data_IF_127565685056
#
_entry.id   IF_127565685056
#
_cell.length_a   1.000
_cell.length_b   1.000
_cell.length_c   1.000
_cell.angle_alpha   90.00
_cell.angle_beta   90.00
_cell.angle_gamma   90.00
#
_symmetry.space_group_name_H-M   'P 1'
#
loop_
_entity.id
_entity.type
_entity.pdbx_description
1 polymer ?
2 non-polymer ?
3 non-polymer ?
4 non-polymer ?
5 non-polymer ?
6 non-polymer ?
7 water ?
#
# COMPACT_ATOMS: atom_id res chain seq x y z
N UNK A 18 1.07 3.70 -20.77
CA UNK A 18 0.74 3.18 -19.46
C UNK A 18 2.00 2.75 -18.71
N UNK A 19 2.34 3.49 -17.68
CA UNK A 19 3.59 3.26 -16.99
C UNK A 19 3.45 2.07 -16.03
N UNK A 20 4.50 1.27 -15.93
CA UNK A 20 4.52 0.15 -15.01
C UNK A 20 4.62 0.65 -13.58
N UNK A 21 3.81 0.07 -12.70
CA UNK A 21 3.91 0.30 -11.27
C UNK A 21 4.49 -0.94 -10.62
N UNK A 22 5.64 -0.78 -9.97
CA UNK A 22 6.28 -1.85 -9.19
C UNK A 22 5.80 -1.75 -7.76
N UNK A 23 5.45 -2.90 -7.20
CA UNK A 23 5.08 -3.05 -5.82
C UNK A 23 6.08 -4.00 -5.18
N UNK A 24 6.50 -3.70 -3.96
CA UNK A 24 7.38 -4.59 -3.24
C UNK A 24 6.98 -4.63 -1.78
N UNK A 25 7.25 -5.76 -1.13
CA UNK A 25 6.98 -5.90 0.29
C UNK A 25 6.37 -7.23 0.59
N UNK A 26 5.35 -7.21 1.44
CA UNK A 26 4.75 -8.43 2.00
C UNK A 26 3.46 -8.83 1.33
N UNK A 27 3.50 -9.98 0.70
CA UNK A 27 2.29 -10.71 0.34
C UNK A 27 1.97 -11.62 1.52
N UNK A 28 0.72 -11.60 1.99
CA UNK A 28 0.37 -12.29 3.21
C UNK A 28 -0.95 -13.00 3.07
N UNK A 29 -1.14 -14.03 3.87
CA UNK A 29 -2.46 -14.61 4.02
C UNK A 29 -3.12 -14.00 5.25
N UNK A 30 -4.24 -13.32 5.00
CA UNK A 30 -5.08 -12.78 6.07
C UNK A 30 -6.15 -13.82 6.42
N UNK A 31 -6.16 -14.23 7.67
CA UNK A 31 -7.16 -15.16 8.18
C UNK A 31 -8.27 -14.32 8.81
N UNK A 32 -9.42 -14.33 8.16
CA UNK A 32 -10.49 -13.40 8.50
C UNK A 32 -11.69 -14.20 9.02
N UNK A 33 -12.11 -13.92 10.26
CA UNK A 33 -13.23 -14.67 10.83
C UNK A 33 -14.45 -14.66 9.93
N UNK A 34 -15.07 -15.84 9.80
CA UNK A 34 -16.29 -15.97 9.03
C UNK A 34 -17.04 -17.16 9.61
N UNK A 35 -17.76 -16.88 10.68
CA UNK A 35 -18.35 -17.92 11.52
C UNK A 35 -17.46 -18.05 12.74
N UNK A 36 -18.02 -18.59 13.82
CA UNK A 36 -17.30 -18.61 15.09
C UNK A 36 -16.11 -19.55 15.12
N UNK A 37 -16.13 -20.57 14.25
CA UNK A 37 -15.07 -21.57 14.25
C UNK A 37 -14.20 -21.57 13.01
N UNK A 38 -14.42 -20.63 12.08
CA UNK A 38 -13.72 -20.64 10.81
C UNK A 38 -13.04 -19.33 10.49
N UNK A 39 -11.94 -19.42 9.77
CA UNK A 39 -11.34 -18.29 9.09
C UNK A 39 -11.48 -18.47 7.59
N UNK A 40 -11.78 -17.37 6.90
CA UNK A 40 -11.56 -17.29 5.47
C UNK A 40 -10.07 -17.18 5.24
N UNK A 41 -9.59 -17.87 4.23
CA UNK A 41 -8.21 -17.77 3.79
C UNK A 41 -8.17 -16.70 2.70
N UNK A 42 -7.81 -15.48 3.07
CA UNK A 42 -7.89 -14.35 2.15
C UNK A 42 -6.49 -13.88 1.73
N UNK A 43 -6.27 -13.71 0.42
CA UNK A 43 -5.00 -13.12 0.00
C UNK A 43 -4.93 -11.68 0.44
N UNK A 44 -3.75 -11.25 0.85
CA UNK A 44 -3.58 -9.92 1.37
C UNK A 44 -2.13 -9.51 1.33
N UNK A 45 -1.82 -8.52 2.16
CA UNK A 45 -0.51 -7.91 2.20
C UNK A 45 -0.57 -6.61 1.42
N UNK A 46 -0.32 -5.48 2.07
CA UNK A 46 -0.63 -4.19 1.47
C UNK A 46 -0.07 -4.00 0.05
N UNK A 47 1.23 -4.24 -0.17
CA UNK A 47 1.69 -4.01 -1.55
C UNK A 47 1.08 -4.99 -2.56
N UNK A 48 0.76 -6.20 -2.14
CA UNK A 48 0.08 -7.16 -3.02
C UNK A 48 -1.34 -6.65 -3.34
N UNK A 49 -2.00 -6.11 -2.32
CA UNK A 49 -3.33 -5.54 -2.48
C UNK A 49 -3.29 -4.41 -3.48
N UNK A 50 -2.30 -3.53 -3.36
CA UNK A 50 -2.18 -2.43 -4.31
C UNK A 50 -1.95 -2.94 -5.73
N UNK A 51 -1.08 -3.93 -5.85
CA UNK A 51 -0.77 -4.50 -7.16
C UNK A 51 -2.05 -5.02 -7.81
N UNK A 52 -2.86 -5.75 -7.06
CA UNK A 52 -4.06 -6.33 -7.59
C UNK A 52 -5.07 -5.22 -7.91
N UNK A 53 -5.14 -4.18 -7.06
CA UNK A 53 -6.07 -3.10 -7.32
C UNK A 53 -5.76 -2.45 -8.66
N UNK A 54 -4.47 -2.21 -8.91
CA UNK A 54 -4.06 -1.60 -10.16
C UNK A 54 -4.41 -2.51 -11.35
N UNK A 55 -4.09 -3.78 -11.23
CA UNK A 55 -4.37 -4.74 -12.29
C UNK A 55 -5.87 -4.85 -12.60
N UNK A 56 -6.69 -4.81 -11.56
CA UNK A 56 -8.14 -4.92 -11.76
C UNK A 56 -8.68 -3.75 -12.53
N UNK A 57 -8.02 -2.60 -12.44
CA UNK A 57 -8.40 -1.40 -13.18
C UNK A 57 -7.76 -1.38 -14.56
N UNK A 58 -7.12 -2.47 -14.95
CA UNK A 58 -6.50 -2.64 -16.28
C UNK A 58 -5.12 -1.99 -16.36
N UNK A 59 -4.51 -1.69 -15.21
CA UNK A 59 -3.19 -1.12 -15.19
C UNK A 59 -2.10 -2.17 -15.25
N UNK A 60 -0.88 -1.68 -15.30
CA UNK A 60 0.31 -2.50 -15.45
C UNK A 60 1.04 -2.54 -14.12
N UNK A 61 0.84 -3.60 -13.36
CA UNK A 61 1.50 -3.70 -12.06
C UNK A 61 2.39 -4.96 -12.03
N UNK A 62 3.45 -4.87 -11.24
CA UNK A 62 4.43 -5.94 -11.14
C UNK A 62 4.90 -5.97 -9.71
N UNK A 63 5.14 -7.15 -9.17
CA UNK A 63 5.49 -7.31 -7.77
C UNK A 63 6.86 -7.94 -7.66
N UNK A 64 7.71 -7.40 -6.80
CA UNK A 64 8.95 -8.08 -6.46
C UNK A 64 9.07 -8.19 -4.96
N UNK A 65 9.52 -9.36 -4.52
CA UNK A 65 9.61 -9.63 -3.09
C UNK A 65 9.80 -11.10 -2.84
N UNK A 66 9.75 -11.46 -1.55
CA UNK A 66 9.87 -12.85 -1.15
C UNK A 66 8.68 -13.30 -0.34
N UNK A 67 8.19 -14.49 -0.68
CA UNK A 67 7.31 -15.23 0.19
C UNK A 67 7.99 -16.53 0.58
N UNK A 68 7.33 -17.35 1.40
CA UNK A 68 7.92 -18.60 1.79
C UNK A 68 7.60 -19.72 0.83
N UNK A 69 8.45 -20.75 0.85
CA UNK A 69 8.20 -21.98 0.12
C UNK A 69 7.25 -22.82 0.94
N UNK A 70 5.98 -22.45 0.89
CA UNK A 70 4.94 -23.08 1.68
C UNK A 70 3.63 -22.85 0.95
N UNK A 71 2.57 -23.53 1.40
CA UNK A 71 1.31 -23.41 0.65
C UNK A 71 0.81 -21.97 0.59
N UNK A 72 1.03 -21.18 1.64
CA UNK A 72 0.55 -19.81 1.63
C UNK A 72 1.31 -18.97 0.59
N UNK A 73 2.61 -19.21 0.47
CA UNK A 73 3.39 -18.48 -0.51
C UNK A 73 2.98 -18.85 -1.92
N UNK A 74 2.72 -20.13 -2.13
CA UNK A 74 2.28 -20.57 -3.45
C UNK A 74 0.88 -20.03 -3.75
N UNK A 75 0.04 -19.93 -2.72
CA UNK A 75 -1.28 -19.34 -2.87
C UNK A 75 -1.18 -17.87 -3.28
N UNK A 76 -0.22 -17.15 -2.71
CA UNK A 76 -0.04 -15.75 -3.08
C UNK A 76 0.51 -15.61 -4.51
N UNK A 77 1.45 -16.48 -4.88
CA UNK A 77 1.89 -16.51 -6.28
C UNK A 77 0.72 -16.76 -7.21
N UNK A 78 -0.10 -17.74 -6.87
CA UNK A 78 -1.26 -18.08 -7.70
C UNK A 78 -2.22 -16.89 -7.81
N UNK A 79 -2.42 -16.21 -6.68
CA UNK A 79 -3.31 -15.07 -6.65
C UNK A 79 -2.81 -13.97 -7.57
N UNK A 80 -1.54 -13.60 -7.46
CA UNK A 80 -1.00 -12.57 -8.33
C UNK A 80 -1.09 -12.98 -9.81
N UNK A 81 -0.81 -14.25 -10.08
CA UNK A 81 -0.92 -14.78 -11.44
C UNK A 81 -2.34 -14.63 -11.95
N UNK A 82 -3.30 -15.09 -11.16
CA UNK A 82 -4.71 -15.02 -11.53
C UNK A 82 -5.10 -13.58 -11.83
N UNK A 83 -4.56 -12.64 -11.04
CA UNK A 83 -4.93 -11.24 -11.11
C UNK A 83 -4.16 -10.46 -12.18
N UNK A 84 -3.32 -11.15 -12.93
CA UNK A 84 -2.58 -10.53 -14.05
C UNK A 84 -1.58 -9.48 -13.55
N UNK A 85 -1.05 -9.73 -12.35
CA UNK A 85 0.05 -8.96 -11.83
C UNK A 85 1.31 -9.70 -12.25
N UNK A 86 2.28 -8.99 -12.81
CA UNK A 86 3.55 -9.61 -13.16
C UNK A 86 4.26 -10.02 -11.87
N UNK A 87 4.54 -11.30 -11.72
CA UNK A 87 5.17 -11.81 -10.50
C UNK A 87 6.40 -12.66 -10.80
N UNK A 88 7.03 -12.39 -11.93
CA UNK A 88 8.30 -13.02 -12.27
C UNK A 88 9.34 -12.81 -11.16
N UNK A 89 9.26 -11.68 -10.47
CA UNK A 89 10.24 -11.33 -9.44
C UNK A 89 9.72 -11.58 -8.01
N UNK A 90 8.69 -12.41 -7.89
CA UNK A 90 8.29 -12.93 -6.60
C UNK A 90 9.04 -14.23 -6.38
N UNK A 91 9.89 -14.23 -5.37
CA UNK A 91 10.75 -15.37 -5.10
C UNK A 91 10.33 -16.08 -3.85
N UNK A 92 10.71 -17.34 -3.77
CA UNK A 92 10.49 -18.11 -2.57
C UNK A 92 11.77 -18.13 -1.77
N UNK A 93 11.70 -17.61 -0.55
CA UNK A 93 12.84 -17.71 0.36
C UNK A 93 13.04 -19.17 0.74
N UNK A 94 14.30 -19.60 0.84
CA UNK A 94 14.55 -21.02 1.12
C UNK A 94 14.19 -21.46 2.55
N UNK A 95 14.10 -20.52 3.48
CA UNK A 95 14.02 -20.87 4.89
C UNK A 95 12.79 -20.32 5.60
N UNK A 96 12.44 -19.08 5.32
CA UNK A 96 11.44 -18.38 6.10
C UNK A 96 10.03 -18.53 5.52
N UNK A 97 9.05 -18.43 6.41
CA UNK A 97 7.66 -18.67 6.08
C UNK A 97 6.94 -17.41 5.62
N UNK A 98 5.91 -17.62 4.81
CA UNK A 98 5.01 -16.55 4.39
C UNK A 98 4.27 -15.92 5.54
N UNK A 99 4.19 -14.61 5.51
CA UNK A 99 3.45 -13.87 6.52
C UNK A 99 2.01 -14.37 6.62
N UNK A 100 1.57 -14.56 7.86
CA UNK A 100 0.24 -15.05 8.20
C UNK A 100 -0.32 -14.13 9.26
N UNK A 101 -1.45 -13.52 8.95
CA UNK A 101 -2.00 -12.48 9.79
C UNK A 101 -3.41 -12.87 10.20
N UNK A 102 -3.71 -12.76 11.48
CA UNK A 102 -5.05 -13.03 11.99
C UNK A 102 -5.78 -11.70 12.17
N UNK A 103 -6.95 -11.59 11.57
CA UNK A 103 -7.73 -10.35 11.61
C UNK A 103 -8.83 -10.40 12.67
N UNK A 104 -8.97 -9.30 13.43
CA UNK A 104 -10.10 -9.11 14.36
C UNK A 104 -11.01 -8.04 13.77
N UNK A 105 -12.20 -8.45 13.35
CA UNK A 105 -13.13 -7.54 12.69
C UNK A 105 -13.80 -6.53 13.64
N UNK A 106 -13.59 -6.68 14.94
CA UNK A 106 -14.11 -5.67 15.87
C UNK A 106 -13.19 -4.46 15.96
N UNK A 107 -12.01 -4.55 15.36
CA UNK A 107 -11.05 -3.45 15.35
C UNK A 107 -10.84 -2.95 13.92
N UNK A 108 -10.11 -1.85 13.78
CA UNK A 108 -9.82 -1.29 12.46
C UNK A 108 -8.32 -1.13 12.27
N UNK A 109 -7.86 -1.39 11.05
CA UNK A 109 -6.48 -1.13 10.68
C UNK A 109 -5.50 -1.87 11.54
N UNK A 110 -4.41 -1.19 11.91
CA UNK A 110 -3.32 -1.81 12.65
C UNK A 110 -3.83 -2.61 13.86
N UNK A 111 -4.79 -2.04 14.59
CA UNK A 111 -5.30 -2.71 15.79
C UNK A 111 -6.00 -4.03 15.46
N UNK A 112 -6.39 -4.21 14.20
CA UNK A 112 -7.12 -5.42 13.80
C UNK A 112 -6.24 -6.60 13.44
N UNK A 113 -4.93 -6.41 13.39
CA UNK A 113 -4.04 -7.46 12.88
C UNK A 113 -3.12 -8.03 13.94
N UNK A 114 -2.96 -9.34 13.92
CA UNK A 114 -1.92 -10.02 14.69
C UNK A 114 -1.03 -10.76 13.71
N UNK A 115 0.25 -10.41 13.70
CA UNK A 115 1.22 -11.03 12.82
C UNK A 115 1.80 -12.28 13.44
N UNK A 116 1.51 -13.44 12.86
CA UNK A 116 1.95 -14.70 13.44
C UNK A 116 3.37 -15.09 13.03
N UNK A 117 3.85 -14.56 11.91
CA UNK A 117 5.16 -14.94 11.38
C UNK A 117 6.06 -13.71 11.39
N UNK A 118 7.04 -13.74 12.30
CA UNK A 118 7.95 -12.62 12.52
C UNK A 118 9.33 -13.20 12.81
N UNK A 119 10.30 -12.98 11.93
CA UNK A 119 10.25 -12.28 10.64
C UNK A 119 9.78 -13.23 9.52
N UNK A 120 8.83 -12.78 8.72
CA UNK A 120 8.40 -13.57 7.57
C UNK A 120 9.37 -13.39 6.39
N UNK A 121 9.15 -14.16 5.34
CA UNK A 121 10.08 -14.26 4.24
C UNK A 121 10.42 -12.91 3.60
N UNK A 122 9.42 -12.03 3.52
CA UNK A 122 9.60 -10.73 2.89
C UNK A 122 10.63 -9.88 3.61
N UNK A 123 10.86 -10.15 4.89
CA UNK A 123 11.85 -9.41 5.66
C UNK A 123 13.29 -9.72 5.23
N UNK A 124 13.44 -10.72 4.37
CA UNK A 124 14.74 -11.16 3.90
C UNK A 124 15.02 -10.78 2.44
N UNK A 125 14.25 -9.82 1.93
CA UNK A 125 14.53 -9.22 0.63
C UNK A 125 16.01 -8.82 0.55
N UNK A 126 16.67 -9.25 -0.52
CA UNK A 126 18.08 -8.95 -0.76
C UNK A 126 18.24 -7.95 -1.90
N UNK A 127 19.42 -7.34 -1.99
CA UNK A 127 19.70 -6.39 -3.06
C UNK A 127 19.52 -7.04 -4.42
N UNK A 128 19.87 -8.30 -4.55
CA UNK A 128 19.78 -8.98 -5.84
C UNK A 128 18.34 -9.30 -6.24
N UNK A 129 17.38 -9.11 -5.33
CA UNK A 129 15.99 -9.33 -5.66
C UNK A 129 15.38 -8.15 -6.41
N UNK A 130 16.08 -7.02 -6.44
CA UNK A 130 15.51 -5.83 -7.04
C UNK A 130 15.60 -5.95 -8.56
N UNK A 131 14.50 -5.73 -9.29
CA UNK A 131 14.50 -5.83 -10.74
C UNK A 131 14.97 -4.53 -11.39
N UNK A 132 15.19 -4.59 -12.69
CA UNK A 132 15.63 -3.41 -13.42
C UNK A 132 14.45 -2.45 -13.56
N UNK A 133 14.73 -1.17 -13.26
CA UNK A 133 13.74 -0.12 -13.33
C UNK A 133 14.03 0.76 -14.53
N UNK A 134 13.01 1.49 -14.97
CA UNK A 134 13.16 2.40 -16.08
C UNK A 134 12.52 3.75 -15.78
N UNK A 135 12.99 4.78 -16.47
CA UNK A 135 12.46 6.11 -16.34
C UNK A 135 10.93 6.11 -16.46
N UNK A 136 10.27 6.85 -15.58
CA UNK A 136 8.82 7.01 -15.65
C UNK A 136 8.02 5.92 -14.94
N UNK A 137 8.68 4.87 -14.49
CA UNK A 137 7.99 3.85 -13.72
C UNK A 137 7.73 4.36 -12.30
N UNK A 138 6.82 3.66 -11.63
CA UNK A 138 6.49 3.93 -10.23
C UNK A 138 6.97 2.77 -9.37
N UNK A 139 7.34 3.10 -8.14
CA UNK A 139 7.60 2.10 -7.10
C UNK A 139 6.79 2.48 -5.88
N UNK A 140 5.98 1.55 -5.38
CA UNK A 140 5.23 1.77 -4.16
C UNK A 140 5.69 0.83 -3.05
N UNK A 141 5.85 1.43 -1.87
CA UNK A 141 6.41 0.79 -0.68
C UNK A 141 5.57 1.11 0.54
N UNK A 142 5.48 0.15 1.48
CA UNK A 142 4.88 0.33 2.80
C UNK A 142 5.91 0.06 3.87
N UNK A 143 5.62 0.45 5.10
CA UNK A 143 6.65 0.40 6.13
C UNK A 143 7.06 -0.99 6.58
N UNK A 144 6.24 -2.02 6.38
CA UNK A 144 6.67 -3.34 6.80
C UNK A 144 7.97 -3.70 6.07
N UNK A 145 8.15 -3.22 4.85
CA UNK A 145 9.37 -3.52 4.11
C UNK A 145 10.60 -2.91 4.77
N UNK A 146 10.37 -1.91 5.62
CA UNK A 146 11.44 -1.23 6.34
C UNK A 146 11.60 -1.75 7.74
N UNK A 147 10.82 -2.74 8.16
CA UNK A 147 10.79 -3.09 9.57
C UNK A 147 12.08 -3.73 10.08
N UNK A 148 12.65 -4.65 9.31
CA UNK A 148 13.84 -5.36 9.74
C UNK A 148 14.79 -5.52 8.59
N UNK A 149 16.06 -5.77 8.91
CA UNK A 149 17.04 -6.10 7.90
C UNK A 149 16.94 -7.57 7.52
N UNK A 150 17.33 -7.92 6.29
CA UNK A 150 17.89 -7.04 5.26
C UNK A 150 16.86 -6.28 4.43
N UNK A 151 15.57 -6.56 4.61
CA UNK A 151 14.59 -5.90 3.75
C UNK A 151 14.67 -4.38 3.84
N UNK A 152 14.92 -3.86 5.02
CA UNK A 152 14.95 -2.41 5.20
C UNK A 152 16.00 -1.77 4.28
N UNK A 153 17.24 -2.22 4.39
CA UNK A 153 18.29 -1.67 3.55
C UNK A 153 18.06 -2.01 2.07
N UNK A 154 17.54 -3.19 1.77
CA UNK A 154 17.28 -3.53 0.38
C UNK A 154 16.22 -2.62 -0.24
N UNK A 155 15.21 -2.28 0.54
CA UNK A 155 14.12 -1.49 0.07
C UNK A 155 14.57 -0.04 -0.10
N UNK A 156 15.35 0.47 0.85
CA UNK A 156 15.92 1.80 0.65
C UNK A 156 16.81 1.85 -0.61
N UNK A 157 17.53 0.78 -0.90
CA UNK A 157 18.34 0.74 -2.12
C UNK A 157 17.44 0.77 -3.34
N UNK A 158 16.34 0.00 -3.30
CA UNK A 158 15.40 0.00 -4.41
C UNK A 158 14.85 1.39 -4.65
N UNK A 159 14.48 2.08 -3.58
CA UNK A 159 14.01 3.45 -3.70
C UNK A 159 15.07 4.36 -4.34
N UNK A 160 16.31 4.27 -3.86
CA UNK A 160 17.38 5.08 -4.42
C UNK A 160 17.58 4.77 -5.91
N UNK A 161 17.42 3.50 -6.29
CA UNK A 161 17.61 3.12 -7.70
C UNK A 161 16.47 3.62 -8.58
N UNK A 162 15.25 3.58 -8.06
CA UNK A 162 14.14 4.09 -8.83
C UNK A 162 14.28 5.60 -9.03
N UNK A 163 14.71 6.32 -7.99
CA UNK A 163 14.91 7.76 -8.09
C UNK A 163 16.00 8.04 -9.12
N UNK A 164 17.08 7.27 -9.08
CA UNK A 164 18.23 7.53 -9.94
C UNK A 164 17.88 7.42 -11.42
N UNK A 165 17.02 6.46 -11.75
CA UNK A 165 16.67 6.19 -13.14
C UNK A 165 15.59 7.13 -13.65
N UNK A 166 15.02 7.96 -12.78
CA UNK A 166 13.98 8.88 -13.18
C UNK A 166 12.58 8.32 -13.07
N UNK A 167 12.40 7.36 -12.18
CA UNK A 167 11.08 6.89 -11.80
C UNK A 167 10.54 7.67 -10.63
N UNK A 168 9.39 7.24 -10.14
CA UNK A 168 8.68 7.95 -9.08
C UNK A 168 8.42 6.99 -7.95
N UNK A 169 8.38 7.53 -6.74
CA UNK A 169 8.26 6.73 -5.54
C UNK A 169 7.03 7.12 -4.74
N UNK A 170 6.21 6.12 -4.45
CA UNK A 170 5.03 6.25 -3.62
C UNK A 170 5.27 5.50 -2.31
N UNK A 171 4.88 6.09 -1.19
CA UNK A 171 5.06 5.48 0.11
C UNK A 171 3.78 5.64 0.92
N UNK A 172 3.32 4.53 1.49
CA UNK A 172 2.19 4.51 2.41
C UNK A 172 2.72 3.84 3.67
N UNK A 173 2.99 4.63 4.71
CA UNK A 173 3.56 4.01 5.91
C UNK A 173 2.81 2.73 6.32
N UNK A 174 1.49 2.76 6.40
CA UNK A 174 0.75 1.54 6.67
C UNK A 174 1.35 0.84 7.90
N UNK A 175 1.34 1.57 9.00
CA UNK A 175 2.09 1.15 10.16
C UNK A 175 1.56 -0.10 10.81
N UNK A 176 2.48 -1.02 11.09
CA UNK A 176 2.20 -2.24 11.82
C UNK A 176 3.37 -2.46 12.79
N UNK A 177 3.29 -1.81 13.94
CA UNK A 177 4.45 -1.71 14.83
C UNK A 177 4.98 -3.06 15.25
N UNK A 178 4.10 -4.04 15.47
CA UNK A 178 4.56 -5.29 16.06
C UNK A 178 5.53 -6.06 15.16
N UNK A 179 5.55 -5.73 13.87
CA UNK A 179 6.45 -6.40 12.94
C UNK A 179 7.91 -5.99 13.16
N UNK A 180 8.14 -4.84 13.78
CA UNK A 180 9.48 -4.30 14.01
C UNK A 180 10.12 -4.99 15.20
N UNK A 181 11.28 -5.61 14.99
CA UNK A 181 12.00 -6.17 16.13
C UNK A 181 12.53 -5.06 17.05
N UNK A 182 12.75 -3.87 16.48
CA UNK A 182 13.20 -2.69 17.21
C UNK A 182 12.17 -1.59 16.99
N UNK A 183 11.05 -1.62 17.72
CA UNK A 183 9.99 -0.63 17.45
C UNK A 183 10.45 0.82 17.65
N UNK A 184 11.48 1.04 18.45
CA UNK A 184 12.00 2.38 18.66
C UNK A 184 12.62 2.96 17.38
N UNK A 185 12.87 2.12 16.38
CA UNK A 185 13.43 2.56 15.10
C UNK A 185 12.35 2.95 14.10
N UNK A 186 11.09 2.64 14.40
CA UNK A 186 10.02 2.85 13.43
C UNK A 186 9.91 4.30 12.99
N UNK A 187 9.80 5.22 13.94
CA UNK A 187 9.50 6.60 13.57
C UNK A 187 10.56 7.16 12.63
N UNK A 188 11.82 7.04 13.02
CA UNK A 188 12.90 7.61 12.22
C UNK A 188 13.04 6.92 10.87
N UNK A 189 12.89 5.60 10.85
CA UNK A 189 13.05 4.86 9.61
C UNK A 189 11.94 5.21 8.62
N UNK A 190 10.72 5.27 9.11
CA UNK A 190 9.59 5.63 8.27
C UNK A 190 9.75 7.07 7.76
N UNK A 191 10.19 7.99 8.62
CA UNK A 191 10.31 9.37 8.16
C UNK A 191 11.44 9.52 7.14
N UNK A 192 12.48 8.67 7.22
CA UNK A 192 13.50 8.66 6.18
C UNK A 192 12.88 8.33 4.83
N UNK A 193 11.98 7.35 4.78
CA UNK A 193 11.31 7.01 3.54
C UNK A 193 10.37 8.12 3.10
N UNK A 194 9.65 8.74 4.02
CA UNK A 194 8.79 9.86 3.67
C UNK A 194 9.59 10.93 2.91
N UNK A 195 10.84 11.15 3.34
CA UNK A 195 11.71 12.12 2.70
C UNK A 195 12.19 11.75 1.31
N UNK A 196 11.98 10.50 0.89
CA UNK A 196 12.43 10.06 -0.42
C UNK A 196 11.28 10.01 -1.44
N UNK A 197 10.04 10.15 -0.98
CA UNK A 197 8.90 9.82 -1.81
C UNK A 197 8.38 11.03 -2.60
N UNK A 198 7.85 10.75 -3.78
CA UNK A 198 7.08 11.73 -4.54
C UNK A 198 5.64 11.86 -4.04
N UNK A 199 5.08 10.73 -3.61
CA UNK A 199 3.72 10.67 -3.12
C UNK A 199 3.73 9.95 -1.78
N UNK A 200 3.08 10.52 -0.77
CA UNK A 200 2.96 9.85 0.51
C UNK A 200 1.48 9.90 0.90
N UNK A 201 0.96 8.73 1.30
CA UNK A 201 -0.41 8.61 1.77
C UNK A 201 -0.35 8.18 3.24
N UNK A 202 -1.04 8.95 4.07
CA UNK A 202 -1.18 8.66 5.49
C UNK A 202 -2.64 8.51 5.80
N UNK A 203 -2.99 7.69 6.78
CA UNK A 203 -4.26 7.89 7.45
C UNK A 203 -4.06 9.08 8.39
N UNK A 204 -5.16 9.68 8.81
CA UNK A 204 -5.10 10.80 9.74
C UNK A 204 -4.33 10.38 10.99
N UNK A 205 -4.60 9.18 11.48
CA UNK A 205 -3.97 8.69 12.68
C UNK A 205 -2.46 8.49 12.46
N UNK A 206 -2.06 7.95 11.33
CA UNK A 206 -0.66 7.72 11.07
C UNK A 206 0.12 9.04 10.96
N UNK A 207 -0.46 10.03 10.31
CA UNK A 207 0.21 11.31 10.16
C UNK A 207 0.47 11.89 11.52
N UNK A 208 -0.53 11.87 12.38
CA UNK A 208 -0.36 12.42 13.73
C UNK A 208 0.64 11.64 14.55
N UNK A 209 0.61 10.32 14.46
CA UNK A 209 1.54 9.47 15.19
C UNK A 209 2.99 9.77 14.75
N UNK A 210 3.20 9.82 13.45
CA UNK A 210 4.56 9.96 12.94
C UNK A 210 5.15 11.33 13.18
N UNK A 211 4.31 12.33 13.34
CA UNK A 211 4.75 13.69 13.59
C UNK A 211 4.57 14.12 15.04
N UNK A 212 3.94 13.29 15.87
CA UNK A 212 3.74 13.62 17.27
C UNK A 212 2.79 14.80 17.47
N UNK A 213 1.80 14.91 16.60
CA UNK A 213 0.87 16.03 16.63
C UNK A 213 -0.54 15.56 16.95
N UNK A 214 -1.44 16.52 17.13
CA UNK A 214 -2.81 16.22 17.55
C UNK A 214 -3.84 16.62 16.52
N UNK A 215 -3.40 17.07 15.34
CA UNK A 215 -4.31 17.44 14.27
C UNK A 215 -3.63 17.29 12.93
N UNK A 216 -4.43 17.17 11.88
CA UNK A 216 -3.91 17.07 10.52
C UNK A 216 -3.14 18.35 10.15
N UNK A 217 -3.71 19.50 10.51
CA UNK A 217 -3.07 20.78 10.25
C UNK A 217 -1.66 20.80 10.82
N UNK A 218 -1.52 20.40 12.09
CA UNK A 218 -0.22 20.39 12.71
C UNK A 218 0.69 19.33 12.08
N UNK A 219 0.14 18.18 11.75
CA UNK A 219 0.92 17.15 11.09
C UNK A 219 1.45 17.60 9.73
N UNK A 220 0.62 18.27 8.95
CA UNK A 220 1.05 18.74 7.64
C UNK A 220 2.14 19.81 7.78
N UNK A 221 2.01 20.67 8.78
CA UNK A 221 3.03 21.68 8.99
C UNK A 221 4.36 21.01 9.36
N UNK A 222 4.29 19.94 10.14
CA UNK A 222 5.49 19.26 10.60
C UNK A 222 6.27 18.59 9.48
N UNK A 223 5.60 18.28 8.37
CA UNK A 223 6.30 17.67 7.25
C UNK A 223 6.54 18.64 6.09
N UNK A 224 6.24 19.92 6.30
CA UNK A 224 6.35 20.89 5.22
C UNK A 224 7.75 20.95 4.62
N UNK A 225 8.78 20.88 5.47
CA UNK A 225 10.14 21.05 4.97
C UNK A 225 10.63 19.86 4.15
N UNK A 226 9.81 18.82 4.07
CA UNK A 226 10.11 17.67 3.22
C UNK A 226 9.83 18.01 1.74
N UNK A 227 9.05 19.06 1.51
CA UNK A 227 8.68 19.47 0.15
C UNK A 227 8.20 18.24 -0.65
N UNK A 228 7.32 17.45 -0.04
CA UNK A 228 6.73 16.29 -0.68
C UNK A 228 5.76 16.78 -1.75
N UNK A 229 5.93 16.32 -2.99
CA UNK A 229 5.09 16.83 -4.08
C UNK A 229 3.60 16.57 -3.87
N UNK A 230 3.24 15.39 -3.38
CA UNK A 230 1.85 15.07 -3.14
C UNK A 230 1.70 14.29 -1.86
N UNK A 231 0.91 14.82 -0.94
CA UNK A 231 0.55 14.14 0.30
C UNK A 231 -0.95 13.97 0.29
N UNK A 232 -1.40 12.77 0.59
CA UNK A 232 -2.81 12.50 0.73
C UNK A 232 -3.03 11.95 2.12
N UNK A 233 -4.01 12.50 2.83
CA UNK A 233 -4.36 12.03 4.15
C UNK A 233 -5.77 11.49 4.06
N UNK A 234 -5.93 10.19 4.26
CA UNK A 234 -7.26 9.59 4.19
C UNK A 234 -8.03 9.89 5.47
N UNK A 235 -9.33 10.08 5.28
CA UNK A 235 -10.22 10.54 6.33
C UNK A 235 -11.41 9.57 6.47
N UNK A 236 -11.20 8.29 6.17
CA UNK A 236 -12.30 7.34 6.20
C UNK A 236 -13.45 7.77 5.31
N UNK A 237 -14.67 7.69 5.83
CA UNK A 237 -15.86 8.08 5.08
C UNK A 237 -15.84 9.52 4.57
N UNK A 238 -15.02 10.37 5.17
CA UNK A 238 -14.93 11.77 4.76
C UNK A 238 -14.02 12.00 3.55
N UNK A 239 -13.39 10.94 3.05
CA UNK A 239 -12.63 11.01 1.82
C UNK A 239 -11.15 11.16 2.07
N UNK A 240 -10.58 12.23 1.53
CA UNK A 240 -9.14 12.44 1.62
C UNK A 240 -8.80 13.92 1.50
N UNK A 241 -7.81 14.34 2.28
CA UNK A 241 -7.23 15.66 2.16
C UNK A 241 -6.04 15.55 1.22
N UNK A 242 -6.02 16.41 0.21
CA UNK A 242 -4.98 16.40 -0.81
C UNK A 242 -4.14 17.65 -0.62
N UNK A 243 -2.85 17.44 -0.36
CA UNK A 243 -1.94 18.54 -0.08
C UNK A 243 -0.81 18.55 -1.11
N UNK A 244 -0.77 19.64 -1.87
CA UNK A 244 0.28 19.87 -2.85
C UNK A 244 0.84 21.25 -2.53
N UNK A 245 1.92 21.67 -3.21
CA UNK A 245 2.48 22.96 -2.79
C UNK A 245 1.46 24.12 -2.83
N UNK A 246 1.34 24.78 -1.70
CA UNK A 246 0.46 25.92 -1.53
C UNK A 246 -1.02 25.62 -1.76
N UNK A 247 -1.42 24.35 -1.62
CA UNK A 247 -2.82 24.00 -1.81
C UNK A 247 -3.22 22.81 -0.95
N UNK A 248 -4.36 22.94 -0.29
CA UNK A 248 -4.98 21.83 0.43
C UNK A 248 -6.44 21.79 0.02
N UNK A 249 -6.96 20.60 -0.19
CA UNK A 249 -8.32 20.42 -0.62
C UNK A 249 -8.85 19.07 -0.16
N UNK A 250 -10.05 19.07 0.40
CA UNK A 250 -10.71 17.84 0.75
C UNK A 250 -11.49 17.33 -0.45
N UNK A 251 -11.28 16.06 -0.76
CA UNK A 251 -11.95 15.40 -1.86
C UNK A 251 -12.72 14.24 -1.24
N UNK A 252 -14.02 14.25 -1.42
CA UNK A 252 -14.86 13.22 -0.82
C UNK A 252 -15.84 12.70 -1.83
N UNK A 253 -16.23 11.44 -1.64
CA UNK A 253 -17.26 10.82 -2.45
C UNK A 253 -18.36 10.29 -1.56
N UNK A 254 -19.08 9.30 -2.04
CA UNK A 254 -20.20 8.77 -1.26
C UNK A 254 -19.73 7.83 -0.16
N UNK A 255 -20.25 8.08 1.04
CA UNK A 255 -19.95 7.25 2.19
C UNK A 255 -20.74 5.96 2.10
N UNK A 256 -20.12 4.88 2.55
CA UNK A 256 -20.77 3.57 2.58
C UNK A 256 -20.62 3.01 3.97
N UNK A 257 -21.39 1.96 4.23
CA UNK A 257 -21.25 1.24 5.47
C UNK A 257 -20.36 0.06 5.19
N UNK A 258 -19.18 0.04 5.80
CA UNK A 258 -18.23 -1.02 5.48
C UNK A 258 -18.64 -2.37 6.04
N UNK A 259 -18.40 -3.39 5.24
CA UNK A 259 -18.53 -4.75 5.70
C UNK A 259 -17.18 -5.24 6.23
N UNK A 260 -16.10 -4.88 5.54
CA UNK A 260 -14.75 -5.21 6.00
C UNK A 260 -13.83 -4.07 5.55
N UNK A 261 -13.24 -3.37 6.50
CA UNK A 261 -12.35 -2.27 6.14
C UNK A 261 -10.94 -2.73 5.79
N UNK A 262 -10.65 -4.03 5.93
CA UNK A 262 -9.28 -4.52 5.70
C UNK A 262 -8.81 -4.11 4.32
N UNK A 263 -7.69 -3.41 4.26
CA UNK A 263 -7.15 -3.05 2.96
C UNK A 263 -7.85 -1.93 2.19
N UNK A 264 -8.86 -1.26 2.77
CA UNK A 264 -9.50 -0.14 2.09
C UNK A 264 -8.48 0.92 1.67
N UNK A 265 -7.47 1.11 2.51
CA UNK A 265 -6.44 2.10 2.26
C UNK A 265 -5.59 1.69 1.07
N UNK A 266 -5.40 0.39 0.89
CA UNK A 266 -4.60 -0.11 -0.23
C UNK A 266 -5.38 0.01 -1.54
N UNK A 267 -6.69 -0.21 -1.47
CA UNK A 267 -7.56 -0.02 -2.64
C UNK A 267 -7.49 1.44 -3.09
N UNK A 268 -7.54 2.33 -2.11
CA UNK A 268 -7.37 3.76 -2.34
C UNK A 268 -6.05 4.05 -3.08
N UNK A 269 -4.96 3.52 -2.56
CA UNK A 269 -3.67 3.74 -3.21
C UNK A 269 -3.67 3.16 -4.61
N UNK A 270 -4.27 1.99 -4.77
CA UNK A 270 -4.35 1.38 -6.10
C UNK A 270 -5.05 2.25 -7.12
N UNK A 271 -6.18 2.84 -6.75
CA UNK A 271 -6.86 3.74 -7.66
C UNK A 271 -6.05 4.97 -7.97
N UNK A 272 -5.45 5.55 -6.92
CA UNK A 272 -4.60 6.72 -7.06
C UNK A 272 -3.47 6.44 -8.03
N UNK A 273 -2.70 5.39 -7.76
CA UNK A 273 -1.52 5.11 -8.56
C UNK A 273 -1.87 4.63 -9.95
N UNK A 274 -2.97 3.90 -10.10
CA UNK A 274 -3.41 3.54 -11.44
C UNK A 274 -3.57 4.82 -12.27
N UNK A 275 -4.32 5.79 -11.75
CA UNK A 275 -4.56 7.00 -12.51
C UNK A 275 -3.29 7.86 -12.71
N UNK A 276 -2.42 7.92 -11.71
CA UNK A 276 -1.17 8.65 -11.91
C UNK A 276 -0.31 7.95 -12.95
N UNK A 277 -0.35 6.61 -12.96
CA UNK A 277 0.51 5.84 -13.85
C UNK A 277 0.14 6.00 -15.33
N UNK A 278 -1.13 6.28 -15.62
CA UNK A 278 -1.57 6.39 -17.01
C UNK A 278 -1.61 7.86 -17.47
N UNK A 279 -1.28 8.78 -16.57
CA UNK A 279 -1.33 10.21 -16.88
C UNK A 279 -0.12 10.64 -17.68
N UNK A 280 -0.36 11.54 -18.63
CA UNK A 280 0.72 12.20 -19.35
C UNK A 280 1.63 12.95 -18.38
N UNK A 281 1.02 13.64 -17.43
CA UNK A 281 1.78 14.42 -16.46
C UNK A 281 1.10 14.31 -15.11
N UNK A 282 1.56 13.38 -14.30
CA UNK A 282 0.87 13.12 -13.06
C UNK A 282 0.91 14.30 -12.10
N UNK A 283 1.86 15.22 -12.27
CA UNK A 283 1.94 16.37 -11.38
C UNK A 283 0.80 17.37 -11.58
N UNK A 284 0.05 17.22 -12.66
CA UNK A 284 -0.98 18.18 -13.00
C UNK A 284 -2.11 18.11 -11.95
N UNK A 285 -2.57 19.27 -11.49
CA UNK A 285 -3.51 19.29 -10.39
C UNK A 285 -4.83 18.60 -10.75
N UNK A 286 -5.33 18.78 -11.98
CA UNK A 286 -6.55 18.11 -12.41
C UNK A 286 -6.39 16.60 -12.39
N UNK A 287 -5.23 16.13 -12.84
CA UNK A 287 -4.93 14.71 -12.85
C UNK A 287 -4.93 14.17 -11.43
N UNK A 288 -4.28 14.88 -10.51
CA UNK A 288 -4.21 14.43 -9.14
C UNK A 288 -5.61 14.37 -8.51
N UNK A 289 -6.41 15.42 -8.71
CA UNK A 289 -7.71 15.43 -8.04
C UNK A 289 -8.62 14.34 -8.58
N UNK A 290 -8.56 14.11 -9.89
CA UNK A 290 -9.29 12.99 -10.50
C UNK A 290 -8.79 11.64 -9.98
N UNK A 291 -7.47 11.50 -9.81
CA UNK A 291 -6.92 10.25 -9.30
C UNK A 291 -7.41 9.97 -7.89
N UNK A 292 -7.56 11.03 -7.08
CA UNK A 292 -8.07 10.90 -5.72
C UNK A 292 -9.58 10.56 -5.73
N UNK A 293 -10.31 11.07 -6.70
CA UNK A 293 -11.70 10.70 -6.83
C UNK A 293 -11.81 9.19 -7.09
N UNK A 294 -10.99 8.68 -7.99
CA UNK A 294 -10.93 7.24 -8.22
C UNK A 294 -10.53 6.51 -6.95
N UNK A 295 -9.49 7.02 -6.26
CA UNK A 295 -9.01 6.41 -5.04
C UNK A 295 -10.13 6.26 -4.01
N UNK A 296 -10.90 7.32 -3.81
CA UNK A 296 -12.00 7.27 -2.85
C UNK A 296 -13.04 6.22 -3.26
N UNK A 297 -13.33 6.12 -4.55
CA UNK A 297 -14.30 5.15 -5.01
C UNK A 297 -13.83 3.73 -4.81
N UNK A 298 -12.54 3.49 -5.06
CA UNK A 298 -11.95 2.19 -4.82
C UNK A 298 -11.97 1.85 -3.34
N UNK A 299 -11.57 2.79 -2.49
CA UNK A 299 -11.57 2.54 -1.06
C UNK A 299 -12.96 2.18 -0.54
N UNK A 300 -13.97 2.89 -1.02
CA UNK A 300 -15.36 2.60 -0.62
C UNK A 300 -15.77 1.23 -1.07
N UNK A 301 -15.58 0.94 -2.35
CA UNK A 301 -16.01 -0.34 -2.88
C UNK A 301 -15.26 -1.50 -2.27
N UNK A 302 -13.99 -1.32 -1.91
CA UNK A 302 -13.20 -2.40 -1.34
C UNK A 302 -13.81 -2.93 -0.06
N UNK A 303 -14.56 -2.09 0.64
CA UNK A 303 -15.11 -2.47 1.94
C UNK A 303 -16.35 -3.35 1.85
N UNK A 304 -16.86 -3.61 0.64
CA UNK A 304 -18.14 -4.28 0.48
C UNK A 304 -18.06 -5.79 0.65
N UNK A 305 -16.86 -6.37 0.67
CA UNK A 305 -16.69 -7.79 0.91
C UNK A 305 -15.45 -8.03 1.80
N UNK A 306 -15.50 -9.12 2.55
CA UNK A 306 -14.39 -9.57 3.37
C UNK A 306 -13.22 -9.93 2.48
N UNK A 307 -12.04 -9.56 2.97
CA UNK A 307 -10.77 -9.80 2.28
C UNK A 307 -10.34 -8.50 1.63
N UNK A 308 -9.05 -8.18 1.73
CA UNK A 308 -8.54 -6.94 1.15
C UNK A 308 -8.73 -6.88 -0.36
N UNK A 309 -8.66 -8.01 -1.04
CA UNK A 309 -8.66 -7.99 -2.48
C UNK A 309 -10.02 -8.27 -3.10
N UNK A 310 -10.93 -8.82 -2.30
CA UNK A 310 -12.12 -9.45 -2.88
C UNK A 310 -12.94 -8.49 -3.74
N UNK A 311 -13.16 -7.29 -3.22
CA UNK A 311 -14.04 -6.32 -3.89
C UNK A 311 -13.28 -5.19 -4.56
N UNK A 312 -11.97 -5.36 -4.77
CA UNK A 312 -11.23 -4.37 -5.54
C UNK A 312 -11.90 -4.24 -6.91
N UNK A 313 -12.30 -3.01 -7.28
CA UNK A 313 -13.20 -2.90 -8.44
C UNK A 313 -12.49 -2.89 -9.78
N UNK A 314 -13.21 -3.31 -10.80
CA UNK A 314 -12.82 -3.02 -12.17
C UNK A 314 -13.39 -1.68 -12.58
N UNK A 315 -13.07 -1.22 -13.78
CA UNK A 315 -13.53 0.07 -14.22
C UNK A 315 -15.05 0.14 -14.36
N UNK A 316 -15.70 -0.93 -14.83
CA UNK A 316 -17.15 -0.90 -14.98
C UNK A 316 -17.81 -0.67 -13.63
N UNK A 317 -17.33 -1.34 -12.60
CA UNK A 317 -17.91 -1.18 -11.26
C UNK A 317 -17.62 0.20 -10.73
N UNK A 318 -16.39 0.66 -10.91
CA UNK A 318 -16.00 1.95 -10.36
C UNK A 318 -16.76 3.10 -11.02
N UNK A 319 -16.83 3.10 -12.34
CA UNK A 319 -17.58 4.12 -13.03
C UNK A 319 -19.04 4.14 -12.61
N UNK A 320 -19.64 2.97 -12.45
CA UNK A 320 -21.03 2.89 -12.02
C UNK A 320 -21.23 3.51 -10.64
N UNK A 321 -20.29 3.27 -9.75
CA UNK A 321 -20.36 3.78 -8.39
C UNK A 321 -20.14 5.30 -8.33
N UNK A 322 -19.23 5.79 -9.18
CA UNK A 322 -18.85 7.20 -9.17
C UNK A 322 -19.92 8.08 -9.80
N UNK A 323 -20.75 7.50 -10.65
CA UNK A 323 -21.87 8.22 -11.25
C UNK A 323 -22.88 8.58 -10.18
X LIG B 1 0.05 -6.03 6.24
X LIG B 1 -1.47 -5.97 6.31
X LIG B 1 -2.23 -7.16 5.74
X LIG B 1 -3.44 -6.57 5.11
X LIG B 1 -2.95 -5.21 4.72
X LIG B 1 -4.01 -4.14 4.76
X LIG B 1 0.49 -5.97 4.91
X LIG B 1 -1.78 -5.83 7.66
X LIG B 1 -2.47 -8.05 6.80
X LIG B 1 -3.87 -7.25 3.97
X LIG B 1 -1.88 -4.86 5.59
X LIG B 1 -3.49 -2.88 4.42
X LIG B 1 0.42 -5.28 6.73
X LIG B 1 0.37 -6.86 6.63
X LIG B 1 -1.69 -7.60 5.07
X LIG B 1 -4.17 -6.50 5.75
X LIG B 1 -2.60 -5.26 3.82
X LIG B 1 -4.71 -4.36 4.14
X LIG B 1 -4.39 -4.09 5.65
X LIG B 1 0.94 -6.71 4.71
X LIG B 1 -2.66 -5.71 7.75
X LIG B 1 -3.34 -8.22 6.84
X LIG B 1 -3.95 -8.11 4.17
X LIG B 1 -3.80 -2.27 4.97
X LIG C 1 -3.46 1.50 5.70
X LIG D 1 -5.77 -0.48 5.16
X LIG D 1 -6.74 -1.43 5.88
X LIG D 1 -5.40 -0.95 3.73
X LIG D 1 -4.40 -0.46 5.83
X LIG E 1 -7.84 0.77 5.47
X LIG E 1 -7.41 -0.22 4.41
X LIG E 1 -6.68 1.13 6.36
X LIG E 1 -8.94 0.15 6.28
X LIG E 1 -9.24 3.18 5.48
X LIG E 1 -10.34 2.37 6.16
X LIG E 1 -8.40 3.79 6.57
X LIG E 1 -8.39 2.08 4.74
X LIG E 1 -9.82 4.38 4.58
X LIG E 1 -9.22 4.74 3.38
X LIG E 1 -10.15 5.22 2.30
X LIG E 1 -11.17 4.28 2.08
X LIG E 1 -10.81 6.53 2.54
X LIG E 1 -9.99 7.59 2.17
X LIG E 1 -12.00 6.43 1.67
X LIG E 1 -11.70 6.63 0.34
X LIG E 1 -12.35 5.00 1.83
X LIG E 1 -13.28 4.74 2.88
X LIG E 1 -13.03 4.21 4.10
X LIG E 1 -14.16 4.09 4.78
X LIG E 1 -15.16 4.55 4.04
X LIG E 1 -16.54 4.66 4.19
X LIG E 1 -17.18 4.28 5.41
X LIG E 1 -17.26 5.17 3.20
X LIG E 1 -16.73 5.56 2.03
X LIG E 1 -15.39 5.46 1.83
X LIG E 1 -14.61 4.96 2.81
X LIG E 1 -8.57 5.44 3.58
X LIG E 1 -8.74 3.96 3.04
X LIG E 1 -9.63 5.29 1.48
X LIG E 1 -11.08 6.61 3.47
X LIG E 1 -10.04 8.23 2.78
X LIG E 1 -12.72 7.01 1.97
X LIG E 1 -11.02 7.19 0.26
X LIG E 1 -12.72 4.69 0.99
X LIG E 1 -12.15 3.96 4.42
X LIG E 1 -18.06 4.43 5.53
X LIG E 1 -16.70 3.87 6.06
X LIG E 1 -17.29 5.93 1.33
X LIG F 1 -12.63 -6.29 1.02
#
# INVERSE_FOLDING_TARGET
MKALVRLSSNHIFRSDSMSRVWLTGDAVVDLIPDGQQHYLKCPGGAPANVAVAIARLSGRSAFFGRVGNDPFGRFMQQTLTDEQVDCQHLHFDPVHRTSTVVVDLDEHGERSFTFMVKPSADQFLQLSDIPSFQKGEWLHVCSIALANQPSRSSTFAAIAQMKEVGGYVSFDPNLREEVWSEPQELQATVMRAVGLADVVKFSEEELQFLTGTQSIEEGLQAIADFQIPLVVVTLGAKGALVATPNSQQIVSGKAVKPIDTTGAGDAFVGGLLYRLSVAQDWHNQATILDAVKWANGCGALATTQKGAMTALPNQAALYAFLE
FRU C1 C2 C3 C4 C5 C6 O1 O2 O3 O4 O5 O6 H11 H12 H3 H4 H5 H61 H62 HO1 HO2 HO3 HO4 HO6
CA CA
BEF BE F1 F2 F3
ADP PB O1B O2B O3B PA O1A O2A O3A O5' C5' C4' O4' C3' O3' C2' O2' C1' N9 C8 N7 C5 C6 N6 N1 C2 N3 C4 H5'1 H5'2 H4' H3' HO3' H2' HO2' H1' H8 HN61 HN62 H2
NA NA
#
